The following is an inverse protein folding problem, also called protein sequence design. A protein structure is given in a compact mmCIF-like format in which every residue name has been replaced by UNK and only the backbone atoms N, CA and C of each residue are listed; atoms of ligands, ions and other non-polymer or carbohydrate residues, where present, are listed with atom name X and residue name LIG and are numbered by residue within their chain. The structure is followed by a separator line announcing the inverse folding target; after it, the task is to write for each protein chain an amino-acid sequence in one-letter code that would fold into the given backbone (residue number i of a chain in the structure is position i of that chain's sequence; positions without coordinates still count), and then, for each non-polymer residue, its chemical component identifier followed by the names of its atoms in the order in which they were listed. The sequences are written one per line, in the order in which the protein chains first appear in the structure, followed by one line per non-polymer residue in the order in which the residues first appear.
data_IF_783213102123
#
_entry.id   IF_783213102123
#
_cell.length_a   1.000
_cell.length_b   1.000
_cell.length_c   1.000
_cell.angle_alpha   90.00
_cell.angle_beta   90.00
_cell.angle_gamma   90.00
#
_symmetry.space_group_name_H-M   'P 1'
#
loop_
_entity.id
_entity.type
_entity.pdbx_description
1 polymer ?
#
# COMPACT_ATOMS: atom_id res chain seq x y z
N UNK A 1 8.47 -25.63 7.93
CA UNK A 1 7.09 -24.92 8.42
C UNK A 1 6.50 -23.76 8.03
N UNK A 2 5.45 -23.33 8.38
CA UNK A 2 5.18 -21.98 7.36
C UNK A 2 5.36 -20.77 7.11
N UNK A 3 5.72 -20.40 5.92
CA UNK A 3 6.74 -19.08 5.83
C UNK A 3 5.39 -18.16 5.28
N UNK A 4 5.47 -17.00 5.58
CA UNK A 4 4.49 -16.21 4.76
C UNK A 4 5.22 -14.94 4.66
N UNK A 5 5.06 -14.48 3.66
CA UNK A 5 5.43 -12.84 3.47
C UNK A 5 4.31 -12.16 3.12
N UNK A 6 4.04 -11.79 3.92
CA UNK A 6 3.15 -10.45 4.03
C UNK A 6 3.24 -9.17 3.49
N UNK A 7 3.04 -9.16 2.51
CA UNK A 7 3.39 -8.17 1.79
C UNK A 7 2.26 -6.86 1.13
N UNK A 8 2.42 -6.04 0.18
CA UNK A 8 1.61 -5.08 -0.44
C UNK A 8 1.89 -4.89 -2.07
N UNK A 9 0.98 -3.90 -2.43
CA UNK A 9 1.26 -4.03 -4.11
C UNK A 9 2.38 -2.44 -4.33
N UNK A 10 3.08 -2.15 -3.29
CA UNK A 10 3.49 -0.86 -3.46
C UNK A 10 4.71 -1.37 -2.50
N UNK A 11 6.05 -0.81 -2.95
CA UNK A 11 7.39 -1.50 -1.95
C UNK A 11 7.68 -0.42 -0.57
N UNK A 12 6.74 0.47 -0.60
CA UNK A 12 6.88 1.47 0.88
C UNK A 12 6.11 1.53 1.27
N UNK A 13 5.86 2.08 2.20
CA UNK A 13 4.54 2.54 3.12
C UNK A 13 4.66 3.99 4.18
N UNK A 14 3.00 4.54 4.40
CA UNK A 14 3.17 5.20 5.02
C UNK A 14 4.04 6.35 6.11
N UNK A 15 4.41 5.32 6.97
CA UNK A 15 5.32 5.67 7.89
C UNK A 15 6.08 4.55 8.28
N UNK A 16 6.93 4.89 8.99
CA UNK A 16 8.22 4.50 9.48
C UNK A 16 8.27 4.08 11.32
N UNK A 17 7.05 4.84 11.73
CA UNK A 17 6.69 4.22 12.71
C UNK A 17 5.69 3.48 13.33
N UNK A 18 5.99 2.30 13.72
CA UNK A 18 4.64 1.57 14.16
C UNK A 18 3.39 2.02 14.83
N UNK A 19 3.87 2.89 15.81
CA UNK A 19 3.29 3.52 16.93
C UNK A 19 2.40 5.02 15.93
N UNK A 20 2.62 5.37 14.92
CA UNK A 20 1.51 6.22 13.92
C UNK A 20 0.69 5.01 13.36
N UNK A 21 0.89 4.05 13.24
CA UNK A 21 -0.50 2.61 12.41
C UNK A 21 -1.83 2.87 12.68
N UNK A 22 -1.53 2.77 14.15
CA UNK A 22 -3.26 2.97 14.59
C UNK A 22 -3.93 4.38 14.19
N UNK A 23 -3.37 5.52 14.02
CA UNK A 23 -3.70 7.11 13.66
C UNK A 23 -3.81 7.09 11.88
N UNK A 24 -2.79 6.30 11.22
CA UNK A 24 -3.07 6.20 10.15
C UNK A 24 -4.07 5.29 9.48
N UNK A 25 -4.41 4.63 10.00
CA UNK A 25 -5.73 3.98 9.86
C UNK A 25 -7.23 4.54 10.22
N UNK A 26 -7.06 4.75 11.30
CA UNK A 26 -7.70 6.72 11.63
C UNK A 26 -8.11 7.12 10.75
N UNK A 27 -7.26 7.74 10.07
CA UNK A 27 -7.38 9.22 9.25
C UNK A 27 -7.55 8.63 7.65
N UNK A 28 -7.55 7.20 7.22
CA UNK A 28 -8.19 6.71 6.30
C UNK A 28 -9.25 6.44 6.13
N UNK A 29 -10.19 6.24 7.79
CA UNK A 29 -11.47 5.34 8.37
C UNK A 29 -12.61 6.51 7.65
N UNK A 30 -13.41 6.47 8.62
CA UNK A 30 -14.90 7.37 8.96
C UNK A 30 -14.66 8.11 9.93
N UNK A 31 -14.88 9.18 10.03
CA UNK A 31 -14.92 10.16 10.84
C UNK A 31 -15.82 9.92 12.29
N UNK A 32 -15.41 9.71 13.26
CA UNK A 32 -16.14 8.83 14.61
C UNK A 32 -17.35 10.04 14.90
N UNK A 33 -18.02 11.20 14.76
CA UNK A 33 -19.02 11.22 14.92
C UNK A 33 -20.28 11.40 13.96
N UNK A 34 -19.38 11.39 12.48
CA UNK A 34 -19.87 11.60 11.35
C UNK A 34 -20.50 10.15 10.92
N UNK A 35 -19.64 8.94 10.84
CA UNK A 35 -19.78 7.90 10.30
C UNK A 35 -19.23 8.35 9.15
N UNK A 36 -19.10 9.51 8.41
CA UNK A 36 -18.39 9.38 7.15
C UNK A 36 -17.00 9.82 6.77
N UNK A 37 -16.51 9.32 5.34
CA UNK A 37 -15.22 9.49 4.90
C UNK A 37 -14.86 11.45 4.79
N UNK A 38 -13.72 11.37 5.40
CA UNK A 38 -13.29 13.31 5.99
C UNK A 38 -12.03 13.39 4.80
N UNK A 39 -11.99 14.06 3.92
CA UNK A 39 -10.70 14.62 3.62
C UNK A 39 -9.93 15.44 3.93
N UNK A 40 -10.57 15.65 5.44
CA UNK A 40 -9.52 16.89 6.13
C UNK A 40 -8.74 16.16 6.96
N UNK A 41 -9.39 15.27 7.68
CA UNK A 41 -8.45 13.91 8.51
C UNK A 41 -7.87 13.25 7.91
N UNK A 42 -7.92 12.78 6.26
CA UNK A 42 -7.02 12.60 5.92
C UNK A 42 -6.26 13.05 5.24
N UNK A 43 -6.22 14.38 5.12
CA UNK A 43 -5.22 15.36 4.34
C UNK A 43 -4.25 16.10 5.80
N UNK A 44 -5.06 16.13 7.33
CA UNK A 44 -3.97 16.78 8.47
C UNK A 44 -3.16 14.92 8.60
N UNK A 45 -3.47 14.39 8.15
CA UNK A 45 -2.40 13.40 8.87
C UNK A 45 -1.13 13.22 7.84
N UNK A 46 -1.67 13.33 6.80
CA UNK A 46 -0.11 12.72 5.38
C UNK A 46 0.12 14.21 5.14
N UNK A 47 0.03 15.22 5.55
CA UNK A 47 0.78 16.76 5.30
C UNK A 47 1.49 17.08 6.73
N UNK A 48 1.13 17.03 7.54
CA UNK A 48 1.45 16.85 8.92
C UNK A 48 2.95 15.82 8.95
N UNK A 49 3.12 15.06 8.05
CA UNK A 49 4.02 13.97 8.13
C UNK A 49 4.65 13.65 6.88
N UNK A 50 5.77 14.33 6.67
CA UNK A 50 6.26 14.21 5.35
C UNK A 50 7.03 12.91 4.55
N UNK A 51 6.91 11.51 5.78
CA UNK A 51 7.61 10.82 6.10
C UNK A 51 6.39 10.05 4.98
N UNK A 52 5.17 10.47 4.71
CA UNK A 52 3.82 10.17 3.84
C UNK A 52 4.10 10.15 2.38
N UNK A 53 4.64 11.17 1.90
CA UNK A 53 4.97 11.64 0.95
C UNK A 53 4.92 10.49 -0.24
N UNK A 54 6.35 9.64 0.00
CA UNK A 54 6.46 8.72 -1.21
C UNK A 54 5.69 7.72 -1.52
N UNK A 55 4.84 7.17 0.06
CA UNK A 55 3.92 6.39 -0.19
C UNK A 55 2.56 7.27 -1.20
N UNK A 56 1.86 8.27 -0.92
CA UNK A 56 1.41 9.16 -1.12
C UNK A 56 1.25 9.48 -2.82
N UNK A 57 2.55 9.26 -3.21
CA UNK A 57 2.45 9.77 -4.55
C UNK A 57 2.10 8.47 -5.39
N UNK A 58 2.31 6.87 -5.02
CA UNK A 58 1.97 6.21 -5.35
C UNK A 58 0.64 5.93 -5.40
N UNK A 59 0.11 6.07 -4.48
CA UNK A 59 -1.17 5.84 -4.57
C UNK A 59 -1.64 6.68 -5.25
N UNK A 60 -1.61 7.73 -5.30
CA UNK A 60 -2.00 8.81 -6.00
C UNK A 60 -1.57 8.65 -7.55
N UNK A 61 -0.77 7.76 -7.91
CA UNK A 61 -0.71 7.32 -9.23
C UNK A 61 -0.96 6.33 -9.75
N UNK A 62 -1.30 6.12 -11.29
CA UNK A 62 -2.35 4.98 -11.45
C UNK A 62 -2.00 3.43 -10.93
N UNK A 63 -1.12 3.57 -10.47
CA UNK A 63 -0.67 2.06 -9.51
C UNK A 63 -1.62 1.92 -8.05
N UNK A 64 -2.36 3.32 -8.00
CA UNK A 64 -3.36 3.16 -6.73
C UNK A 64 -4.65 2.72 -7.44
N UNK A 65 -5.01 2.66 -8.83
CA UNK A 65 -6.25 1.84 -8.96
C UNK A 65 -5.79 0.68 -9.80
N UNK A 66 -5.26 -0.58 -9.63
CA UNK A 66 -4.54 -1.46 -10.32
C UNK A 66 -6.00 -2.44 -11.29
N UNK A 67 -6.00 -2.01 -12.69
CA UNK A 67 -6.65 -3.77 -13.18
C UNK A 67 -6.70 -4.76 -12.78
N UNK A 68 -7.10 -5.43 -11.77
CA UNK A 68 -7.16 -6.52 -10.71
C UNK A 68 -6.46 -7.27 -10.40
N UNK A 69 -6.02 -8.11 -9.56
CA UNK A 69 -4.61 -8.58 -9.08
C UNK A 69 -3.79 -9.48 -9.70
N UNK A 70 -4.08 -9.63 -11.12
CA UNK A 70 -3.23 -9.99 -11.65
C UNK A 70 -2.03 -9.25 -12.50
N UNK A 71 -2.56 -8.14 -12.29
CA UNK A 71 -1.84 -7.18 -13.16
C UNK A 71 -0.74 -6.13 -12.08
N UNK A 72 -0.62 -6.68 -10.95
CA UNK A 72 0.48 -5.87 -9.91
C UNK A 72 1.29 -6.75 -9.36
N UNK A 73 2.48 -6.12 -9.04
CA UNK A 73 3.33 -6.56 -8.70
C UNK A 73 2.92 -6.53 -7.00
N UNK A 74 4.00 -7.67 -6.85
CA UNK A 74 4.00 -7.77 -4.84
C UNK A 74 5.03 -7.72 -4.41
N UNK A 75 5.52 -6.91 -3.27
CA UNK A 75 6.31 -6.99 -2.52
C UNK A 75 6.34 -6.92 -1.38
N UNK A 76 7.46 -7.19 -0.36
CA UNK A 76 7.44 -7.96 0.86
C UNK A 76 7.62 -6.38 2.11
N UNK A 77 7.93 -4.91 1.16
CA UNK A 77 7.91 -3.74 2.05
C UNK A 77 8.91 -3.49 2.26
N UNK A 78 8.91 -4.74 3.55
CA UNK A 78 10.17 -4.81 4.34
C UNK A 78 11.39 -4.94 4.06
N UNK A 79 12.77 -4.47 4.98
CA UNK A 79 13.80 -4.99 4.37
C UNK A 79 14.19 -6.33 5.78
N UNK A 80 14.14 -7.49 5.32
CA UNK A 80 14.22 -8.69 6.08
C UNK A 80 15.79 -9.06 5.89
N UNK A 81 16.37 -10.14 6.57
CA UNK A 81 17.43 -11.07 6.95
C UNK A 81 16.99 -12.31 6.29
N UNK A 82 18.72 -12.51 5.38
CA UNK A 82 18.65 -13.95 5.36
C UNK A 82 20.16 -14.75 5.51
N UNK A 83 19.91 -15.57 6.20
CA UNK A 83 21.53 -16.20 6.79
C UNK A 83 21.49 -17.37 6.05
N UNK A 84 22.82 -17.40 5.36
CA UNK A 84 23.00 -18.33 4.72
C UNK A 84 23.64 -19.82 5.40
N UNK A 85 24.55 -20.57 4.68
CA UNK A 85 24.68 -22.62 5.56
C UNK A 85 25.94 -21.97 6.41
N UNK A 86 27.08 -20.70 6.15
CA UNK A 86 27.83 -20.60 6.30
C UNK A 86 27.47 -19.33 7.97
N UNK A 87 26.30 -19.49 8.14
CA UNK A 87 26.21 -18.24 8.93
C UNK A 87 26.36 -16.93 8.54
N UNK A 88 26.63 -16.73 7.40
CA UNK A 88 26.59 -14.47 6.79
C UNK A 88 25.31 -14.59 6.57
N UNK A 89 25.19 -13.31 7.17
CA UNK A 89 23.81 -12.28 7.17
C UNK A 89 24.00 -11.39 5.54
N UNK A 90 22.80 -11.65 4.93
CA UNK A 90 22.24 -10.90 3.69
C UNK A 90 20.72 -9.51 4.04
N UNK A 91 20.94 -8.07 3.95
CA UNK A 91 19.66 -7.72 3.71
C UNK A 91 19.00 -7.74 2.57
N UNK A 92 17.77 -8.34 2.81
CA UNK A 92 16.70 -8.62 1.18
C UNK A 92 15.62 -8.25 1.25
N UNK A 93 15.50 -7.44 0.08
CA UNK A 93 13.67 -7.42 0.08
C UNK A 93 12.94 -7.75 -1.16
N UNK A 94 11.67 -8.31 -0.82
CA UNK A 94 11.06 -9.53 -1.86
C UNK A 94 10.37 -8.78 -2.88
N UNK A 95 10.70 -9.14 -4.43
CA UNK A 95 10.20 -8.37 -5.29
C UNK A 95 9.24 -9.42 -5.62
N UNK A 96 7.70 -9.58 -6.36
CA UNK A 96 7.05 -9.96 -7.12
C UNK A 96 6.65 -9.35 -8.06
N UNK A 97 7.26 -9.88 -9.07
CA UNK A 97 6.83 -8.89 -10.24
C UNK A 97 5.43 -9.76 -11.39
N UNK A 98 4.94 -8.69 -11.54
CA UNK A 98 3.86 -9.78 -12.63
C UNK A 98 4.50 -10.12 -14.13
N UNK A 99 3.60 -11.24 -14.39
CA UNK A 99 4.35 -11.38 -15.95
C UNK A 99 3.04 -11.22 -16.75
N UNK A 100 2.21 -10.91 -16.59
CA UNK A 100 0.90 -10.09 -17.49
C UNK A 100 1.05 -9.08 -17.37
N UNK A 101 2.03 -7.87 -17.44
CA UNK A 101 2.53 -6.33 -16.96
C UNK A 101 1.68 -5.91 -16.40
N UNK A 102 1.74 -4.90 -16.14
CA UNK A 102 1.15 -3.67 -15.33
C UNK A 102 0.24 -3.31 -15.94
N UNK A 103 -1.39 -3.00 -15.51
CA UNK A 103 -2.67 -2.38 -15.88
C UNK A 103 -3.19 -1.62 -15.22
N UNK A 104 -3.70 -0.32 -15.27
CA UNK A 104 -4.34 0.48 -14.46
C UNK A 104 -5.59 0.98 -14.81
N UNK A 105 -6.38 1.22 -14.14
CA UNK A 105 -8.18 1.87 -14.29
C UNK A 105 -7.80 3.21 -14.35
N UNK A 106 -8.25 4.17 -15.05
CA UNK A 106 -8.64 5.98 -15.11
C UNK A 106 -9.60 5.68 -14.30
N UNK A 107 -9.75 6.80 -14.27
CA UNK A 107 -11.00 7.50 -12.86
C UNK A 107 -11.98 7.36 -12.77
N UNK A 108 -12.51 7.09 -14.63
CA UNK A 108 -14.03 7.26 -14.78
C UNK A 108 -13.97 5.38 -14.97
N UNK A 109 -13.23 4.70 -16.01
CA UNK A 109 -13.36 3.17 -15.26
C UNK A 109 -14.04 2.68 -13.86
N UNK A 110 -13.22 3.39 -13.04
CA UNK A 110 -13.29 3.05 -11.56
C UNK A 110 -14.18 3.45 -11.41
N UNK A 111 -15.49 4.62 -11.61
CA UNK A 111 -16.49 5.00 -11.03
C UNK A 111 -17.75 4.39 -11.84
N UNK A 112 -17.34 3.49 -12.85
CA UNK A 112 -18.69 2.51 -13.24
C UNK A 112 -18.57 1.37 -12.91
N UNK A 113 -17.10 1.15 -12.72
CA UNK A 113 -16.92 -0.65 -11.79
C UNK A 113 -17.50 -0.37 -10.56
N UNK A 114 -16.89 0.51 -9.45
CA UNK A 114 -18.13 0.84 -8.49
C UNK A 114 -19.08 0.62 -8.02
N UNK A 115 -19.61 1.35 -9.05
CA UNK A 115 -21.80 1.59 -9.27
C UNK A 115 -22.02 -0.07 -9.96
N UNK A 116 -21.64 -0.51 -10.56
CA UNK A 116 -21.56 -2.15 -11.06
C UNK A 116 -21.53 -3.42 -11.09
N UNK A 117 -20.08 -3.33 -10.58
CA UNK A 117 -19.39 -5.00 -10.48
C UNK A 117 -18.23 -4.30 -8.54
N UNK A 118 -19.11 -4.27 -7.46
CA UNK A 118 -18.43 -3.21 -6.47
C UNK A 118 -17.05 -4.65 -6.18
N UNK A 119 -17.03 -5.65 -6.60
CA UNK A 119 -16.13 -7.15 -5.90
C UNK A 119 -14.95 -7.15 -6.88
#
# INVERSE_FOLDING_TARGET
GIWDIVGCNMPVHYVRDPMLFPSLVHAQKRNPQTHLKDPDMFWDFMTLRPETLHALLMYFSDRGTPDGYRHLHGYGVHTYRMINASGETQYVRFHFKTDQGIKNLDARRCEELMSHDPD
#
